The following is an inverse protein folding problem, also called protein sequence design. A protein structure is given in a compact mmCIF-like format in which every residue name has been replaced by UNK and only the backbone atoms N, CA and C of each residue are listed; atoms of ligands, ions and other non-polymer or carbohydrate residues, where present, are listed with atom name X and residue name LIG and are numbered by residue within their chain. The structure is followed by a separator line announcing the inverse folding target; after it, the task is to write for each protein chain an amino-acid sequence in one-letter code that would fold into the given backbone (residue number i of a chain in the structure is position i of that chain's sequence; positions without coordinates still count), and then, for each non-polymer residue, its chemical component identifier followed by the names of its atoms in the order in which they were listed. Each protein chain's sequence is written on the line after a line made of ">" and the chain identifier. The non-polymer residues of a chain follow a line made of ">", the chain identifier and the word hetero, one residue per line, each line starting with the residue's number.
data_IF_887014182800
#
_entry.id   IF_887014182800
#
_cell.length_a   1.000
_cell.length_b   1.000
_cell.length_c   1.000
_cell.angle_alpha   90.00
_cell.angle_beta   90.00
_cell.angle_gamma   90.00
#
_symmetry.space_group_name_H-M   'P 1'
#
loop_
_entity.id
_entity.type
_entity.pdbx_description
1 polymer ?
#
# COMPACT_ATOMS: atom_id res chain seq x y z
N UNK A 1 13.06 14.23 25.31
CA UNK A 1 13.58 15.58 25.33
C UNK A 1 14.59 15.72 24.24
N UNK A 2 14.38 16.83 23.42
CA UNK A 2 15.11 17.04 22.73
C UNK A 2 16.02 18.66 22.91
N UNK A 3 16.95 19.09 22.69
CA UNK A 3 17.38 20.38 22.60
C UNK A 3 17.74 20.43 21.12
N UNK A 4 17.55 21.45 20.57
CA UNK A 4 18.03 21.94 19.20
C UNK A 4 18.58 23.54 19.56
N UNK A 5 19.49 23.71 18.07
CA UNK A 5 19.69 24.91 18.01
C UNK A 5 19.09 25.49 16.31
N UNK A 6 18.11 26.46 16.38
CA UNK A 6 17.40 27.44 15.62
C UNK A 6 17.30 28.42 15.67
N UNK A 7 17.75 29.28 14.58
CA UNK A 7 17.82 30.69 14.32
C UNK A 7 18.86 31.15 16.01
N UNK A 8 20.35 30.48 16.17
CA UNK A 8 20.58 31.21 17.41
C UNK A 8 20.23 30.82 19.03
N UNK A 9 19.19 30.48 18.61
CA UNK A 9 18.09 30.04 20.36
C UNK A 9 18.23 28.27 20.46
N UNK A 10 18.44 28.13 21.48
CA UNK A 10 18.45 27.01 22.36
C UNK A 10 16.87 26.63 22.52
N UNK A 11 16.39 25.56 21.86
CA UNK A 11 15.06 25.08 22.05
C UNK A 11 14.56 23.93 22.66
N UNK A 12 14.14 23.98 23.46
CA UNK A 12 13.68 22.74 24.32
C UNK A 12 12.58 21.87 23.41
N UNK A 13 12.68 20.78 22.80
CA UNK A 13 11.19 20.53 22.28
C UNK A 13 10.80 19.25 22.98
N UNK A 14 9.89 18.75 23.13
CA UNK A 14 9.36 17.34 23.32
C UNK A 14 8.84 16.53 21.91
N UNK A 15 9.21 15.62 21.34
CA UNK A 15 8.99 15.10 20.39
C UNK A 15 8.02 13.54 20.58
N UNK A 16 7.55 13.27 19.84
CA UNK A 16 6.38 12.08 19.83
C UNK A 16 7.26 10.98 19.14
N UNK A 17 7.74 9.55 19.83
CA UNK A 17 8.37 8.76 19.43
C UNK A 17 7.39 7.46 18.64
N UNK A 18 8.13 6.95 17.64
CA UNK A 18 7.26 6.15 17.23
C UNK A 18 8.16 4.97 16.57
N UNK A 19 7.84 3.46 17.58
CA UNK A 19 8.87 2.86 17.19
C UNK A 19 8.93 2.50 15.67
N UNK A 20 9.99 2.01 15.11
CA UNK A 20 10.51 1.67 14.19
C UNK A 20 11.27 0.01 14.10
N UNK A 21 10.45 -0.63 13.69
CA UNK A 21 10.63 -2.32 13.66
C UNK A 21 11.73 -1.90 12.63
N UNK A 22 12.95 -2.68 12.87
CA UNK A 22 14.06 -3.11 12.19
C UNK A 22 13.85 -4.61 10.68
N UNK A 23 12.20 -4.96 11.26
CA UNK A 23 11.89 -6.74 10.70
C UNK A 23 11.61 -6.03 8.88
N UNK A 24 11.75 -4.84 8.80
CA UNK A 24 11.32 -4.39 7.02
C UNK A 24 9.77 -5.19 7.17
N UNK A 25 9.64 -5.32 6.05
CA UNK A 25 8.28 -6.15 5.48
C UNK A 25 8.03 -7.16 5.76
N UNK A 26 6.49 -7.08 6.79
CA UNK A 26 6.12 -8.55 7.01
C UNK A 26 4.65 -9.18 6.32
N UNK A 27 4.32 -7.85 5.41
CA UNK A 27 2.90 -8.06 4.35
C UNK A 27 3.30 -7.47 3.31
N UNK A 28 2.96 -8.59 2.13
CA UNK A 28 2.83 -8.09 0.95
C UNK A 28 1.36 -8.61 0.46
N UNK A 29 1.03 -8.07 -0.56
CA UNK A 29 -0.23 -8.66 -1.25
C UNK A 29 -0.25 -8.42 -2.45
N UNK A 30 -0.48 -9.66 -3.30
CA UNK A 30 -0.77 -9.51 -4.60
C UNK A 30 -2.20 -9.60 -5.39
N UNK A 31 -2.15 -8.07 -6.20
CA UNK A 31 -3.86 -7.79 -6.62
C UNK A 31 -4.26 -7.54 -7.71
N UNK A 32 -4.24 -8.12 -8.70
CA UNK A 32 -4.50 -7.53 -10.45
C UNK A 32 -3.00 -7.51 -10.76
N UNK A 33 -1.77 -7.86 -10.27
CA UNK A 33 -0.30 -7.90 -10.42
C UNK A 33 -0.08 -6.89 -10.48
N UNK A 34 -0.59 -6.23 -9.06
CA UNK A 34 0.21 -4.83 -8.26
C UNK A 34 1.01 -5.84 -7.20
N UNK A 35 1.79 -5.52 -6.98
CA UNK A 35 2.53 -6.27 -5.21
C UNK A 35 2.68 -4.83 -4.70
N UNK A 36 1.77 -5.01 -3.57
CA UNK A 36 1.22 -4.10 -2.68
C UNK A 36 1.72 -4.45 -0.81
N UNK A 37 2.22 -3.47 0.18
CA UNK A 37 2.61 -3.54 0.85
C UNK A 37 2.66 -2.01 1.71
N UNK A 38 2.89 -2.21 2.78
CA UNK A 38 2.50 -0.59 3.57
C UNK A 38 4.07 -0.42 3.37
N UNK A 39 4.31 1.29 3.06
CA UNK A 39 5.15 1.93 3.31
C UNK A 39 6.30 1.55 3.74
N UNK A 40 7.12 1.11 3.01
CA UNK A 40 8.97 0.95 3.98
C UNK A 40 9.38 1.83 4.48
N UNK A 41 10.30 1.97 5.22
CA UNK A 41 10.76 3.34 6.38
C UNK A 41 11.77 4.27 4.90
N UNK A 42 12.44 3.52 4.27
CA UNK A 42 12.63 4.36 3.25
C UNK A 42 12.01 5.12 2.12
N UNK A 43 10.87 4.94 1.53
CA UNK A 43 9.76 5.73 1.38
C UNK A 43 9.16 6.65 2.14
N UNK A 44 8.87 6.70 3.66
CA UNK A 44 8.27 7.17 4.45
C UNK A 44 9.26 8.61 4.70
N UNK A 45 10.71 8.29 4.73
CA UNK A 45 12.13 9.07 5.20
C UNK A 45 12.14 9.79 3.83
N UNK A 46 11.38 10.18 3.02
CA UNK A 46 11.07 10.75 1.61
C UNK A 46 10.81 12.34 2.24
N UNK A 47 9.61 12.14 3.28
CA UNK A 47 9.18 13.21 3.77
C UNK A 47 7.85 13.48 3.12
N UNK A 48 6.83 12.24 2.35
CA UNK A 48 5.48 12.60 2.04
C UNK A 48 4.93 11.19 2.11
N UNK A 49 3.63 11.03 3.45
CA UNK A 49 2.66 9.87 3.39
C UNK A 49 1.53 10.95 2.94
N UNK A 50 0.46 10.47 2.23
CA UNK A 50 -0.75 10.94 2.03
C UNK A 50 -1.76 10.94 2.86
N UNK A 51 -2.50 11.97 3.43
CA UNK A 51 -3.13 12.14 4.42
C UNK A 51 -4.27 11.01 4.61
N UNK A 52 -5.28 11.18 3.07
CA UNK A 52 -6.61 10.74 2.77
C UNK A 52 -5.86 8.65 2.66
N UNK A 53 -5.00 8.67 2.86
CA UNK A 53 -4.29 7.24 2.82
C UNK A 53 -3.17 7.10 2.99
N UNK A 54 -2.47 6.57 3.87
CA UNK A 54 -0.92 6.08 3.45
C UNK A 54 -0.68 4.30 3.55
N UNK A 55 -1.18 3.30 4.08
CA UNK A 55 -0.99 2.32 4.34
C UNK A 55 -1.01 1.38 3.03
N UNK A 56 -1.66 1.35 1.81
CA UNK A 56 -1.41 0.62 0.96
C UNK A 56 -0.65 1.29 -0.48
N UNK A 57 0.87 0.70 -0.25
CA UNK A 57 1.85 1.21 -1.14
C UNK A 57 2.22 -0.14 -2.31
N UNK A 58 2.25 0.51 -3.50
CA UNK A 58 2.14 0.11 -4.42
C UNK A 58 3.81 0.13 -4.72
N UNK A 59 4.67 -1.42 -4.41
CA UNK A 59 6.29 -1.36 -4.67
C UNK A 59 6.57 -1.64 -6.24
N UNK A 60 5.86 -2.64 -6.69
CA UNK A 60 5.99 -3.40 -8.00
C UNK A 60 4.65 -3.57 -8.45
N UNK A 61 4.90 -3.84 -10.09
CA UNK A 61 3.95 -4.46 -10.74
C UNK A 61 4.20 -5.52 -11.65
N UNK A 62 3.46 -6.19 -12.52
CA UNK A 62 4.00 -7.43 -13.02
C UNK A 62 3.54 -6.55 -14.57
N UNK A 63 4.38 -7.13 -15.68
CA UNK A 63 4.03 -7.17 -16.96
C UNK A 63 3.29 -8.16 -17.73
N UNK A 64 1.96 -7.23 -18.83
CA UNK A 64 1.04 -8.46 -19.16
C UNK A 64 -0.38 -8.62 -17.98
N UNK A 65 0.17 -8.06 -16.98
CA UNK A 65 -1.36 -8.17 -15.49
C UNK A 65 -1.97 -7.44 -15.92
N UNK A 66 -3.21 -7.00 -15.44
CA UNK A 66 -4.16 -5.92 -15.54
C UNK A 66 -3.65 -4.68 -14.72
N UNK A 67 -2.81 -4.31 -13.77
CA UNK A 67 -2.17 -3.56 -13.42
C UNK A 67 -1.67 -2.76 -14.69
N UNK A 68 -0.68 -3.72 -15.61
CA UNK A 68 0.23 -2.90 -16.63
C UNK A 68 -0.76 -2.67 -17.47
N UNK A 69 -1.57 -2.82 -17.95
CA UNK A 69 -2.73 -2.71 -18.78
C UNK A 69 -3.66 -1.81 -18.71
N UNK A 70 -4.22 -0.94 -17.46
CA UNK A 70 -4.25 -0.48 -17.16
C UNK A 70 -3.89 0.90 -16.58
N UNK A 71 -2.36 1.01 -16.51
CA UNK A 71 -1.15 1.62 -16.60
C UNK A 71 -0.89 2.35 -15.33
N UNK A 72 -1.16 1.57 -14.36
CA UNK A 72 -0.90 1.45 -12.72
C UNK A 72 0.69 0.59 -12.62
N UNK A 73 1.54 1.42 -11.81
CA UNK A 73 2.91 1.11 -12.20
C UNK A 73 3.28 1.50 -10.48
N UNK A 74 4.46 1.51 -10.09
CA UNK A 74 4.64 1.16 -8.97
C UNK A 74 4.61 2.84 -8.39
N UNK A 75 5.36 3.32 -6.85
CA UNK A 75 5.46 4.63 -6.12
C UNK A 75 4.72 5.24 -6.46
N UNK A 76 3.73 4.61 -6.23
CA UNK A 76 2.26 5.30 -5.77
C UNK A 76 1.47 4.53 -4.50
N UNK A 77 0.60 5.10 -3.88
CA UNK A 77 -0.46 4.96 -2.61
C UNK A 77 -1.42 4.48 -3.30
N UNK A 78 -2.30 3.39 -3.01
CA UNK A 78 -3.53 3.30 -3.52
C UNK A 78 -4.57 3.76 -2.14
N UNK A 79 -5.45 4.94 -2.03
CA UNK A 79 -6.11 5.72 -1.32
C UNK A 79 -7.69 5.11 -1.16
N UNK A 80 -8.05 5.17 -2.34
CA UNK A 80 -9.42 4.39 -2.88
C UNK A 80 -9.68 3.67 -3.70
N UNK A 81 -10.71 2.59 -3.56
CA UNK A 81 -10.98 1.76 -4.59
C UNK A 81 -12.64 1.86 -4.59
N UNK A 82 -13.48 2.02 -5.55
CA UNK A 82 -14.49 2.18 -5.86
C UNK A 82 -15.65 2.68 -4.91
N UNK A 83 -14.61 4.01 -4.58
CA UNK A 83 -15.09 5.03 -3.57
C UNK A 83 -14.89 4.86 -1.97
N UNK A 84 -14.59 3.33 -1.86
CA UNK A 84 -13.85 3.06 -0.41
C UNK A 84 -12.51 3.27 0.28
N UNK A 85 -12.47 4.50 1.03
CA UNK A 85 -10.78 5.06 1.69
C UNK A 85 -9.87 3.45 1.93
N UNK A 86 -8.93 2.82 1.82
CA UNK A 86 -7.96 1.91 1.66
C UNK A 86 -6.59 2.44 2.51
N UNK A 87 -7.24 3.09 4.01
CA UNK A 87 -6.21 3.52 4.59
C UNK A 87 -5.12 2.59 5.43
N UNK A 88 -5.74 1.15 4.82
CA UNK A 88 -4.60 -0.37 5.91
C UNK A 88 -4.94 -1.34 4.82
N UNK A 89 -4.02 -2.28 4.45
CA UNK A 89 -3.40 -3.02 3.95
C UNK A 89 -5.35 -4.09 4.32
N UNK A 90 -5.47 -4.20 5.63
CA UNK A 90 -6.84 -5.26 5.65
C UNK A 90 -8.50 -4.48 5.17
N UNK A 91 -8.05 -2.88 4.94
CA UNK A 91 -9.14 -2.32 4.40
C UNK A 91 -9.08 -2.14 3.08
N UNK A 92 -7.87 -2.52 2.31
CA UNK A 92 -7.66 -2.82 0.85
C UNK A 92 -8.05 -4.32 1.41
N UNK A 93 -7.97 -5.31 1.50
CA UNK A 93 -8.33 -7.01 1.66
C UNK A 93 -9.93 -6.85 1.31
N UNK A 94 -10.41 -6.21 2.21
CA UNK A 94 -11.65 -6.01 2.25
C UNK A 94 -12.63 -6.01 1.36
N UNK A 95 -12.28 -4.46 0.66
CA UNK A 95 -13.07 -3.62 -0.47
C UNK A 95 -12.95 -4.91 -1.34
N UNK A 96 -11.48 -5.38 -1.66
CA UNK A 96 -11.30 -6.05 -2.96
C UNK A 96 -11.82 -7.87 -2.88
N UNK A 97 -11.82 -8.28 -1.98
CA UNK A 97 -12.98 -9.18 -1.89
C UNK A 97 -14.12 -9.35 -2.20
N UNK A 98 -14.48 -8.25 -1.89
CA UNK A 98 -16.09 -7.76 -2.42
C UNK A 98 -16.42 -7.75 -3.37
N UNK A 99 -15.21 -7.61 -4.49
CA UNK A 99 -15.71 -7.56 -5.83
C UNK A 99 -15.54 -8.80 -6.47
N UNK A 100 -15.85 -8.39 -8.29
CA UNK A 100 -15.94 -9.80 -8.96
C UNK A 100 -14.64 -10.23 -9.90
N UNK A 101 -14.76 -11.59 -10.46
CA UNK A 101 -13.98 -11.47 -11.21
C UNK A 101 -14.24 -10.59 -12.38
N UNK A 102 -13.66 -9.91 -13.64
CA UNK A 102 -14.12 -9.07 -14.18
C UNK A 102 -14.72 -7.48 -13.75
N UNK A 103 -15.02 -7.16 -12.67
CA UNK A 103 -15.71 -5.96 -12.43
C UNK A 103 -14.32 -4.83 -13.33
N UNK A 104 -15.11 -3.73 -13.40
CA UNK A 104 -14.69 -2.52 -13.64
C UNK A 104 -14.60 -1.46 -12.03
N UNK A 105 -13.27 -1.33 -11.82
CA UNK A 105 -12.78 -1.01 -10.44
C UNK A 105 -12.00 0.34 -10.63
N UNK A 106 -12.73 1.16 -9.87
CA UNK A 106 -12.31 2.78 -10.26
C UNK A 106 -11.19 3.14 -8.45
N UNK A 107 -10.00 2.90 -9.13
CA UNK A 107 -8.86 3.40 -7.60
C UNK A 107 -8.68 5.39 -8.19
N UNK A 108 -9.00 5.73 -6.40
CA UNK A 108 -8.05 6.90 -6.62
C UNK A 108 -6.56 6.46 -6.09
N UNK A 109 -5.57 6.82 -6.84
CA UNK A 109 -3.65 6.77 -6.56
C UNK A 109 -3.65 8.21 -6.26
N UNK A 110 -2.43 8.15 -5.30
CA UNK A 110 -1.65 9.38 -5.26
C UNK A 110 0.02 8.81 -5.67
N UNK A 111 0.17 9.38 -6.60
CA UNK A 111 2.21 9.47 -6.46
C UNK A 111 3.10 9.67 -5.73
N UNK A 112 4.10 9.15 -5.57
CA UNK A 112 5.17 9.69 -4.78
C UNK A 112 6.14 11.27 -4.83
N UNK A 113 5.47 11.45 -5.87
CA UNK A 113 5.47 13.22 -6.64
C UNK A 113 4.40 13.82 -6.24
N UNK A 114 3.55 13.57 -5.26
CA UNK A 114 2.13 14.30 -4.45
C UNK A 114 0.95 14.73 -6.09
N UNK A 115 0.93 13.54 -7.23
CA UNK A 115 0.05 13.55 -7.83
C UNK A 115 -0.92 12.83 -7.87
N UNK A 116 -2.58 13.20 -7.68
CA UNK A 116 -3.59 12.23 -7.39
C UNK A 116 -3.87 12.47 -9.08
N UNK A 117 -4.29 10.62 -9.15
CA UNK A 117 -4.50 10.28 -10.30
C UNK A 117 -5.96 9.24 -10.34
N UNK A 118 -6.68 8.93 -10.79
CA UNK A 118 -7.81 8.21 -10.99
C UNK A 118 -7.70 7.66 -12.06
N UNK A 119 -7.94 5.95 -11.61
CA UNK A 119 -7.93 5.12 -12.81
C UNK A 119 -8.69 4.42 -12.57
N UNK A 120 -9.09 3.48 -14.02
CA UNK A 120 -9.95 2.17 -13.68
C UNK A 120 -9.11 0.89 -14.25
N UNK A 121 -9.68 0.01 -13.51
CA UNK A 121 -8.91 -1.04 -13.97
C UNK A 121 -9.87 -2.11 -14.14
N UNK A 122 -10.03 -3.43 -14.67
CA UNK A 122 -10.78 -4.55 -14.92
C UNK A 122 -9.90 -6.09 -13.84
N UNK A 123 -10.50 -6.21 -13.58
CA UNK A 123 -10.16 -7.70 -12.77
C UNK A 123 -9.73 -8.91 -13.52
N UNK A 124 -8.84 -9.46 -13.31
CA UNK A 124 -8.98 -10.75 -13.54
C UNK A 124 -8.49 -11.47 -12.78
N UNK A 125 -9.28 -12.35 -11.85
CA UNK A 125 -8.99 -13.51 -10.87
C UNK A 125 -8.47 -14.68 -11.25
N UNK A 126 -8.65 -15.03 -12.65
CA UNK A 126 -8.18 -16.44 -13.22
C UNK A 126 -6.74 -16.44 -13.39
N UNK A 127 -6.11 -15.49 -13.86
CA UNK A 127 -4.83 -15.36 -13.84
C UNK A 127 -3.71 -14.65 -12.80
N UNK A 128 -4.70 -13.55 -12.55
CA UNK A 128 -4.34 -12.63 -11.02
C UNK A 128 -5.17 -12.58 -10.12
N UNK A 129 -4.85 -13.96 -9.05
CA UNK A 129 -5.82 -13.96 -8.00
C UNK A 129 -5.23 -12.83 -6.67
N UNK A 130 -5.94 -12.66 -5.87
CA UNK A 130 -5.90 -11.97 -4.64
C UNK A 130 -4.94 -13.12 -3.72
N UNK A 131 -3.30 -12.72 -3.33
CA UNK A 131 -2.73 -13.65 -2.17
C UNK A 131 -2.55 -12.90 -1.85
N UNK A 132 -1.69 -12.99 -0.56
CA UNK A 132 -1.16 -12.59 1.06
C UNK A 132 -0.18 -13.40 1.31
N UNK A 133 1.26 -12.68 1.42
CA UNK A 133 2.30 -13.33 1.72
C UNK A 133 2.61 -12.86 3.04
N UNK A 134 2.46 -13.51 4.59
CA UNK A 134 2.10 -12.55 5.48
C UNK A 134 3.52 -13.65 6.26
N UNK A 135 4.33 -12.17 7.02
CA UNK A 135 5.37 -13.31 7.96
C UNK A 135 4.55 -13.62 9.18
N UNK A 136 5.14 -14.75 9.89
CA UNK A 136 4.44 -14.28 11.50
C UNK A 136 5.68 -14.06 12.23
N UNK A 137 5.35 -13.61 13.65
CA UNK A 137 6.33 -12.46 14.14
C UNK A 137 7.19 -13.56 15.31
N UNK A 138 6.20 -14.57 15.55
CA UNK A 138 7.01 -15.78 16.67
C UNK A 138 8.21 -16.52 16.01
N UNK A 139 8.08 -16.96 14.87
CA UNK A 139 8.64 -17.65 13.89
C UNK A 139 9.96 -17.10 12.88
N UNK A 140 9.54 -16.12 12.20
CA UNK A 140 9.69 -15.03 11.22
C UNK A 140 9.93 -16.18 9.82
N UNK A 141 8.43 -17.22 9.84
CA UNK A 141 8.61 -17.61 8.38
C UNK A 141 7.32 -17.39 7.76
N UNK A 142 7.04 -17.10 6.56
CA UNK A 142 6.28 -16.78 5.62
C UNK A 142 5.13 -17.72 5.86
N UNK A 143 4.11 -17.30 5.57
CA UNK A 143 2.52 -17.97 5.72
C UNK A 143 1.88 -17.27 4.42
N UNK A 144 1.71 -18.71 2.99
CA UNK A 144 0.84 -17.75 1.95
C UNK A 144 -0.92 -17.85 2.27
N UNK A 145 -1.65 -16.76 2.13
CA UNK A 145 -3.04 -17.08 2.43
C UNK A 145 -3.74 -16.74 0.46
N UNK A 146 -4.45 -17.26 0.55
CA UNK A 146 -5.95 -17.16 -0.77
C UNK A 146 -7.01 -16.43 -0.34
N UNK A 147 -7.23 -15.29 -0.67
CA UNK A 147 -8.05 -14.82 -0.71
C UNK A 147 -9.14 -14.88 -1.72
N UNK A 148 -10.71 -15.26 -1.14
CA UNK A 148 -11.25 -15.76 -1.86
C UNK A 148 -11.92 -14.66 -2.61
N UNK A 149 -11.88 -14.91 -4.36
CA UNK A 149 -12.40 -13.77 -4.99
C UNK A 149 -13.93 -14.18 -5.64
N UNK A 150 -14.89 -13.20 -6.02
CA UNK A 150 -15.57 -13.66 -5.92
C UNK A 150 -16.07 -13.76 -7.64
N UNK A 151 -16.44 -15.06 -8.23
CA UNK A 151 -16.64 -15.28 -9.17
C UNK A 151 -17.42 -14.51 -10.29
#
# INVERSE_FOLDING_TARGET
>A
RVMVLREHQELALTVETLELSGTGTSRVIVWCGLVIQEPHYAVVSLGYMPEEGGGVYCSRWCYGSPAHKYGLRATMWIVQVNNEPTPTLDAFIRVVEGLRNGDSVRMKTISLNTKPKVVTLKTDYHYWPTVELKRRDESGDWAYVHHPNKR
#
